data_IF_204223770371
#
_entry.id   IF_204223770371
#
_cell.length_a   1.000
_cell.length_b   1.000
_cell.length_c   1.000
_cell.angle_alpha   90.00
_cell.angle_beta   90.00
_cell.angle_gamma   90.00
#
_symmetry.space_group_name_H-M   'P 1'
#
loop_
_entity.id
_entity.type
_entity.pdbx_description
1 polymer ?
#
# COMPACT_ATOMS: atom_id res chain seq x y z
N UNK A 1 38.40 -51.76 9.35
CA UNK A 1 37.14 -50.81 7.63
C UNK A 1 36.03 -50.42 8.02
N UNK A 2 35.20 -50.84 8.66
CA UNK A 2 33.75 -50.87 8.98
C UNK A 2 33.15 -49.57 9.45
N UNK A 3 33.77 -49.33 10.34
CA UNK A 3 33.13 -48.55 11.97
C UNK A 3 33.62 -47.12 11.71
N UNK A 4 34.21 -46.74 10.31
CA UNK A 4 34.47 -45.22 10.04
C UNK A 4 33.21 -44.49 9.50
N UNK A 5 32.18 -45.12 9.03
CA UNK A 5 31.39 -45.24 7.61
C UNK A 5 30.59 -44.44 8.48
N UNK A 6 29.75 -45.12 10.23
CA UNK A 6 29.08 -45.10 10.52
C UNK A 6 28.85 -43.63 11.08
N UNK A 7 29.92 -42.76 11.54
CA UNK A 7 29.92 -41.33 11.96
C UNK A 7 29.74 -40.08 10.73
N UNK A 8 29.65 -40.48 9.59
CA UNK A 8 29.23 -39.64 8.44
C UNK A 8 27.58 -39.48 7.90
N UNK A 9 26.93 -40.13 9.09
CA UNK A 9 25.08 -40.33 9.04
C UNK A 9 24.79 -38.95 9.64
N UNK A 10 25.49 -39.15 10.81
CA UNK A 10 25.01 -37.95 12.19
C UNK A 10 24.97 -36.47 11.91
N UNK A 11 25.98 -35.90 10.95
CA UNK A 11 26.27 -34.82 10.13
C UNK A 11 25.26 -33.97 9.78
N UNK A 12 24.76 -35.40 8.58
CA UNK A 12 23.73 -35.03 7.45
C UNK A 12 22.51 -34.24 7.77
N UNK A 13 22.08 -34.68 9.32
CA UNK A 13 20.46 -34.75 9.65
C UNK A 13 19.92 -33.43 10.01
N UNK A 14 21.47 -32.39 10.84
CA UNK A 14 21.40 -31.55 11.53
C UNK A 14 20.99 -29.83 10.90
N UNK A 15 21.65 -30.11 9.67
CA UNK A 15 21.37 -28.73 8.28
C UNK A 15 20.05 -29.02 7.98
N UNK A 16 19.00 -29.88 7.94
CA UNK A 16 17.70 -29.86 7.04
C UNK A 16 16.90 -29.29 7.76
N UNK A 17 16.72 -28.72 8.86
CA UNK A 17 15.45 -28.60 9.49
C UNK A 17 15.34 -26.97 10.50
N UNK A 18 16.09 -26.32 9.60
CA UNK A 18 16.20 -24.61 9.84
C UNK A 18 15.45 -24.00 8.80
N UNK A 19 14.47 -24.58 8.45
CA UNK A 19 13.41 -23.40 7.47
C UNK A 19 12.31 -22.99 8.88
N UNK A 20 13.54 -21.57 9.22
CA UNK A 20 12.58 -20.57 9.88
C UNK A 20 11.66 -19.79 8.92
N UNK A 21 10.37 -20.69 9.09
CA UNK A 21 9.00 -20.17 8.53
C UNK A 21 8.68 -18.37 9.26
N UNK A 22 9.45 -17.67 8.56
CA UNK A 22 8.89 -16.05 9.42
C UNK A 22 7.76 -16.12 8.25
N UNK A 23 6.98 -16.57 9.01
CA UNK A 23 5.33 -16.49 8.10
C UNK A 23 5.52 -14.81 7.74
N UNK A 24 6.25 -14.14 6.76
CA UNK A 24 6.16 -13.06 6.00
C UNK A 24 4.55 -11.90 6.17
N UNK A 25 3.98 -11.57 7.05
CA UNK A 25 2.60 -11.33 7.21
C UNK A 25 2.53 -10.08 5.67
N UNK A 26 1.87 -10.36 5.22
CA UNK A 26 1.22 -9.79 3.76
C UNK A 26 1.00 -8.65 4.21
N UNK A 27 1.48 -7.77 3.81
CA UNK A 27 0.89 -6.29 4.01
C UNK A 27 -0.33 -5.83 2.87
N UNK A 28 -1.71 -5.77 2.96
CA UNK A 28 -2.50 -5.71 2.88
C UNK A 28 -3.21 -4.26 2.20
N UNK A 29 -3.79 -4.16 1.39
CA UNK A 29 -4.35 -2.49 1.20
C UNK A 29 -4.91 -2.01 2.16
N UNK A 30 -5.18 -0.81 2.31
CA UNK A 30 -5.65 -0.02 3.29
C UNK A 30 -7.58 0.03 3.18
N UNK A 31 -8.19 0.03 3.44
CA UNK A 31 -8.99 -0.52 3.65
C UNK A 31 -10.07 0.56 3.60
N UNK A 32 -9.66 1.90 4.37
CA UNK A 32 -10.13 2.84 4.40
C UNK A 32 -9.86 3.90 3.30
N UNK A 33 -8.41 3.98 2.82
CA UNK A 33 -8.28 4.64 1.21
C UNK A 33 -8.65 4.15 0.61
N UNK A 34 -9.09 2.47 0.15
CA UNK A 34 -10.06 1.79 -0.98
C UNK A 34 -11.45 2.64 -0.69
N UNK A 35 -12.07 2.64 0.40
CA UNK A 35 -13.17 3.77 0.82
C UNK A 35 -13.45 5.44 0.22
N UNK A 36 -12.34 5.67 0.47
CA UNK A 36 -12.13 7.41 0.18
C UNK A 36 -12.03 7.14 -1.39
N UNK A 37 -11.41 6.03 -1.95
CA UNK A 37 -10.99 6.32 -3.34
C UNK A 37 -12.58 5.77 -3.90
N UNK A 38 -13.08 5.20 -3.23
CA UNK A 38 -14.45 4.38 -4.53
C UNK A 38 -15.18 5.68 -4.19
N UNK A 39 -15.45 6.67 -2.74
CA UNK A 39 -16.04 7.83 -2.53
C UNK A 39 -15.84 8.78 -3.85
N UNK A 40 -14.74 9.08 -4.02
CA UNK A 40 -14.04 10.16 -4.96
C UNK A 40 -14.67 9.47 -6.75
N UNK A 41 -14.60 8.20 -7.18
CA UNK A 41 -15.57 7.86 -8.05
C UNK A 41 -16.59 7.98 -7.87
N UNK A 42 -17.39 7.70 -6.94
CA UNK A 42 -18.74 7.27 -6.91
C UNK A 42 -19.17 9.35 -7.48
N UNK A 43 -18.61 10.38 -6.98
CA UNK A 43 -18.76 11.97 -6.92
C UNK A 43 -18.40 12.45 -8.42
N UNK A 44 -17.64 11.42 -9.61
CA UNK A 44 -17.58 11.73 -10.60
C UNK A 44 -18.47 10.81 -11.93
N UNK A 45 -18.91 9.96 -11.34
CA UNK A 45 -19.78 9.33 -12.39
C UNK A 45 -21.31 9.98 -12.01
N UNK A 46 -21.78 10.12 -10.81
CA UNK A 46 -22.99 10.98 -10.85
C UNK A 46 -22.97 12.42 -11.08
N UNK A 47 -24.18 12.77 -11.17
CA UNK A 47 -24.60 14.28 -11.56
C UNK A 47 -24.29 15.20 -10.39
N UNK A 48 -23.05 15.19 -9.86
CA UNK A 48 -23.23 16.27 -8.42
C UNK A 48 -22.71 17.47 -9.19
N UNK A 49 -23.12 18.34 -8.26
CA UNK A 49 -22.77 19.46 -8.08
C UNK A 49 -20.85 19.78 -7.94
N UNK A 50 -20.43 20.79 -9.04
CA UNK A 50 -18.91 20.84 -9.21
C UNK A 50 -18.61 21.20 -7.53
N UNK A 51 -19.31 22.38 -6.95
CA UNK A 51 -18.39 22.83 -5.94
C UNK A 51 -18.99 21.88 -4.69
N UNK A 52 -19.60 21.23 -4.89
CA UNK A 52 -19.92 19.83 -3.69
C UNK A 52 -18.93 18.81 -3.84
N UNK A 53 -18.59 18.37 -5.16
CA UNK A 53 -17.11 17.60 -5.77
C UNK A 53 -15.84 18.19 -5.21
N UNK A 54 -15.49 20.09 -5.23
CA UNK A 54 -14.27 20.17 -4.76
C UNK A 54 -14.36 20.25 -3.51
N UNK A 55 -15.21 20.86 -2.31
CA UNK A 55 -15.77 20.70 -1.20
C UNK A 55 -14.77 18.70 -0.72
N UNK A 56 -15.59 17.78 -1.37
CA UNK A 56 -14.92 16.73 -0.75
C UNK A 56 -13.45 15.87 -1.61
N UNK A 57 -13.06 16.94 -2.41
CA UNK A 57 -11.74 16.47 -2.76
C UNK A 57 -10.97 17.07 -1.68
N UNK A 58 -10.93 18.64 -1.33
CA UNK A 58 -10.35 18.67 -0.22
C UNK A 58 -10.60 18.02 1.32
N UNK A 59 -11.92 17.52 1.52
CA UNK A 59 -11.74 16.59 2.77
C UNK A 59 -10.80 15.53 2.75
N UNK A 60 -11.12 14.68 1.59
CA UNK A 60 -10.44 13.83 1.08
C UNK A 60 -8.40 13.59 1.17
N UNK A 61 -7.95 14.51 0.25
CA UNK A 61 -7.04 15.39 0.38
C UNK A 61 -6.62 15.24 1.49
N UNK A 62 -7.35 15.81 2.64
CA UNK A 62 -6.52 16.06 3.94
C UNK A 62 -6.58 14.73 4.96
N UNK A 63 -7.34 13.78 4.32
CA UNK A 63 -7.91 12.45 5.21
C UNK A 63 -6.55 11.55 4.43
N UNK A 64 -6.00 12.14 3.65
CA UNK A 64 -5.27 10.96 2.55
C UNK A 64 -3.89 11.27 3.33
N UNK A 65 -3.39 12.51 3.73
CA UNK A 65 -2.16 13.06 3.61
C UNK A 65 -2.37 12.61 5.67
N UNK A 66 -3.38 12.71 6.41
CA UNK A 66 -3.48 12.05 7.40
C UNK A 66 -2.52 10.24 7.70
N UNK A 67 -3.28 9.50 6.54
CA UNK A 67 -3.37 8.31 6.33
C UNK A 67 -1.78 8.11 5.53
N UNK A 68 -0.81 9.09 5.00
CA UNK A 68 0.85 9.39 4.63
C UNK A 68 1.41 9.34 6.19
N UNK A 69 1.05 10.30 6.80
CA UNK A 69 1.92 10.66 7.90
C UNK A 69 1.98 9.37 9.11
N UNK A 70 0.63 8.88 9.10
CA UNK A 70 0.65 7.46 9.73
C UNK A 70 1.54 6.30 9.05
N UNK A 71 1.99 6.89 8.33
CA UNK A 71 2.49 5.66 7.55
C UNK A 71 1.43 4.32 6.86
N UNK A 72 0.34 4.26 6.86
CA UNK A 72 -0.79 3.70 6.44
C UNK A 72 -0.91 3.64 5.14
N UNK A 73 -0.39 3.98 3.90
CA UNK A 73 -0.29 4.15 3.02
C UNK A 73 1.50 3.54 2.08
N UNK A 74 1.14 2.07 2.02
CA UNK A 74 2.20 0.92 1.90
C UNK A 74 1.93 0.35 1.08
N UNK A 75 0.92 -0.05 0.34
CA UNK A 75 1.17 -0.91 -1.17
C UNK A 75 1.20 -0.16 -2.63
N UNK A 76 1.03 -0.81 -3.30
CA UNK A 76 1.27 -0.30 -4.71
C UNK A 76 -0.51 0.25 -4.77
N UNK A 77 -1.09 -0.51 -4.68
CA UNK A 77 -2.96 -0.03 -4.59
C UNK A 77 -2.59 0.79 -4.05
N UNK A 78 -2.31 1.38 -2.24
CA UNK A 78 -2.56 2.42 -1.93
C UNK A 78 -1.72 3.98 -2.56
N UNK A 79 -0.62 3.78 -2.68
CA UNK A 79 -0.05 5.05 -3.62
C UNK A 79 -0.58 5.44 -4.48
N UNK A 80 -1.39 4.17 -5.38
CA UNK A 80 -1.76 4.76 -6.77
C UNK A 80 -3.44 5.18 -6.61
N UNK A 81 -4.14 4.96 -5.10
CA UNK A 81 -5.62 5.61 -4.94
C UNK A 81 -5.33 6.99 -4.13
N UNK A 82 -3.66 7.00 -3.42
CA UNK A 82 -4.00 8.21 -3.03
C UNK A 82 -2.98 9.33 -4.05
N UNK A 83 -2.58 9.01 -4.75
CA UNK A 83 -1.89 9.51 -6.18
C UNK A 83 -3.26 9.98 -6.89
N UNK A 84 -4.60 9.32 -7.47
CA UNK A 84 -5.68 9.78 -7.71
C UNK A 84 -6.67 10.85 -7.30
N UNK A 85 -6.10 10.53 -5.96
CA UNK A 85 -6.81 11.93 -4.81
C UNK A 85 -6.13 12.76 -4.90
N UNK A 86 -4.82 13.05 -5.17
CA UNK A 86 -3.91 14.53 -5.09
C UNK A 86 -4.05 14.79 -6.50
N UNK A 87 -4.15 14.52 -7.70
CA UNK A 87 -4.56 14.37 -8.76
C UNK A 87 -5.99 15.36 -8.78
N UNK A 88 -6.48 15.11 -8.06
CA UNK A 88 -7.93 16.49 -7.87
C UNK A 88 -7.55 17.40 -7.20
N UNK A 89 -6.81 17.71 -6.54
CA UNK A 89 -6.36 18.90 -5.52
C UNK A 89 -6.21 20.03 -6.27
N UNK A 90 -6.23 21.83 -5.53
CA UNK A 90 -6.85 22.68 -6.52
C UNK A 90 -5.23 23.05 -6.78
N UNK A 91 -4.09 22.63 -6.40
CA UNK A 91 -2.90 23.72 -6.47
C UNK A 91 -1.94 22.15 -6.77
N UNK A 92 -0.66 23.37 -7.19
CA UNK A 92 0.73 22.56 -7.59
C UNK A 92 0.98 21.47 -6.48
N UNK A 93 0.82 21.70 -5.69
CA UNK A 93 1.80 20.98 -4.45
C UNK A 93 0.61 19.91 -4.22
N UNK A 94 -0.38 19.35 -4.36
CA UNK A 94 -1.67 18.12 -4.53
C UNK A 94 -1.06 17.58 -5.90
N UNK A 95 -0.51 18.29 -7.16
CA UNK A 95 -0.50 17.85 -8.30
C UNK A 95 0.99 17.11 -8.04
N UNK A 96 1.49 18.01 -7.60
CA UNK A 96 3.34 17.01 -7.38
C UNK A 96 3.52 16.14 -6.30
N UNK A 97 2.58 15.74 -5.18
CA UNK A 97 1.73 14.91 -4.55
C UNK A 97 1.76 13.81 -5.40
N UNK A 98 0.57 13.78 -6.20
CA UNK A 98 0.25 12.94 -7.24
C UNK A 98 0.99 12.36 -7.74
N UNK A 99 1.86 12.68 -8.84
CA UNK A 99 2.78 12.36 -9.67
C UNK A 99 4.22 11.56 -8.61
N UNK A 100 3.86 12.27 -7.34
CA UNK A 100 5.23 11.36 -6.16
C UNK A 100 4.36 9.94 -5.84
N UNK A 101 3.74 9.74 -5.92
CA UNK A 101 2.35 8.79 -5.23
C UNK A 101 2.70 7.82 -6.20
N UNK A 102 2.00 8.13 -7.70
CA UNK A 102 1.76 7.25 -8.92
C UNK A 102 3.50 6.59 -8.89
N UNK A 103 4.84 7.40 -8.65
CA UNK A 103 5.76 6.76 -9.22
C UNK A 103 5.88 5.54 -8.27
N UNK A 104 5.30 5.84 -6.83
CA UNK A 104 5.75 4.79 -5.50
C UNK A 104 5.05 3.52 -5.96
N UNK A 105 3.68 3.39 -6.83
CA UNK A 105 2.78 2.31 -7.32
C UNK A 105 3.25 1.16 -7.99
N UNK A 106 4.45 1.40 -8.51
CA UNK A 106 5.01 1.01 -9.53
C UNK A 106 6.26 -0.26 -9.10
#
# INVERSE_FOLDING_TARGET
MVRIILLAIIIGFITLNFKSGIAQNKVCDNQELIKIFKSDQDDRTNHIDRSIIQKNDSIREARVYELLDSNKVRTSTDYCNAALIFQHGEDSVAYGMAVKLIKKSI
#
